data_IF_114760371224
#
_entry.id   IF_114760371224
#
_cell.length_a   1.000
_cell.length_b   1.000
_cell.length_c   1.000
_cell.angle_alpha   90.00
_cell.angle_beta   90.00
_cell.angle_gamma   90.00
#
_symmetry.space_group_name_H-M   'P 1'
#
loop_
_entity.id
_entity.type
_entity.pdbx_description
1 polymer ?
#
# COMPACT_ATOMS: atom_id res chain seq x y z
N UNK A 1 -31.41 17.88 -22.33
CA UNK A 1 -30.69 18.75 -23.56
C UNK A 1 -28.78 18.58 -22.14
N UNK A 2 -28.13 18.21 -23.15
CA UNK A 2 -26.81 17.27 -23.12
C UNK A 2 -25.66 17.88 -21.86
N UNK A 3 -25.52 17.16 -21.19
CA UNK A 3 -24.33 17.91 -19.78
C UNK A 3 -23.21 16.36 -19.62
N UNK A 4 -23.31 15.70 -20.38
CA UNK A 4 -22.46 14.70 -20.92
C UNK A 4 -20.64 15.18 -21.42
N UNK A 5 -21.15 16.17 -22.20
CA UNK A 5 -19.75 16.40 -23.11
C UNK A 5 -18.92 17.80 -22.26
N UNK A 6 -19.25 18.25 -21.60
CA UNK A 6 -18.69 19.30 -20.30
C UNK A 6 -18.04 18.25 -19.40
N UNK A 7 -18.47 17.40 -18.95
CA UNK A 7 -18.02 16.44 -17.82
C UNK A 7 -17.19 15.63 -18.10
N UNK A 8 -17.07 15.10 -19.56
CA UNK A 8 -15.94 14.55 -20.21
C UNK A 8 -14.91 15.36 -20.00
N UNK A 9 -14.95 16.81 -21.03
CA UNK A 9 -13.99 17.58 -20.95
C UNK A 9 -13.19 18.33 -19.77
N UNK A 10 -13.86 18.37 -19.07
CA UNK A 10 -13.48 18.70 -17.39
C UNK A 10 -12.53 17.79 -16.68
N UNK A 11 -13.09 16.41 -17.17
CA UNK A 11 -11.96 14.79 -16.42
C UNK A 11 -10.64 15.09 -17.41
N UNK A 12 -10.99 15.30 -18.82
CA UNK A 12 -9.72 15.93 -19.23
C UNK A 12 -8.33 16.70 -19.37
N UNK A 13 -9.23 17.77 -18.95
CA UNK A 13 -8.58 19.25 -18.43
C UNK A 13 -7.98 18.96 -17.06
N UNK A 14 -8.48 18.17 -16.02
CA UNK A 14 -8.21 18.27 -15.07
C UNK A 14 -7.19 16.90 -14.36
N UNK A 15 -6.79 16.11 -15.90
CA UNK A 15 -5.66 14.87 -15.74
C UNK A 15 -4.51 16.04 -16.92
N UNK A 16 -4.55 16.65 -17.47
CA UNK A 16 -3.59 17.92 -18.57
C UNK A 16 -2.76 18.13 -17.10
N UNK A 17 -4.02 19.16 -16.36
CA UNK A 17 -3.59 19.89 -14.85
C UNK A 17 -2.75 19.17 -14.16
N UNK A 18 -2.89 17.98 -13.46
CA UNK A 18 -2.47 17.20 -12.85
C UNK A 18 -0.80 16.58 -13.90
N UNK A 19 -1.15 16.23 -14.77
CA UNK A 19 0.02 15.81 -15.74
C UNK A 19 1.28 16.94 -15.94
N UNK A 20 0.65 18.36 -16.07
CA UNK A 20 1.60 19.74 -16.32
C UNK A 20 2.08 19.88 -14.47
N UNK A 21 1.67 19.95 -13.46
CA UNK A 21 1.58 19.77 -11.79
C UNK A 21 3.10 19.01 -11.65
N UNK A 22 3.17 17.60 -12.06
CA UNK A 22 3.56 16.20 -12.12
C UNK A 22 4.88 16.84 -12.41
N UNK A 23 4.89 16.52 -14.11
CA UNK A 23 6.29 17.05 -14.49
C UNK A 23 6.76 18.66 -13.71
N UNK A 24 6.42 19.20 -13.74
CA UNK A 24 6.73 20.98 -12.82
C UNK A 24 7.43 20.41 -11.29
N UNK A 25 6.63 19.64 -10.71
CA UNK A 25 7.50 18.98 -9.51
C UNK A 25 8.52 17.92 -9.99
N UNK A 26 8.59 17.34 -10.79
CA UNK A 26 9.63 16.38 -11.03
C UNK A 26 10.78 17.44 -11.33
N UNK A 27 10.54 18.09 -11.64
CA UNK A 27 11.93 19.13 -12.21
C UNK A 27 12.28 19.97 -11.30
N UNK A 28 11.21 20.00 -10.13
CA UNK A 28 11.95 21.14 -9.08
C UNK A 28 12.78 20.13 -7.99
N UNK A 29 12.56 19.21 -7.98
CA UNK A 29 12.81 18.10 -7.18
C UNK A 29 14.38 17.77 -6.92
N UNK A 30 15.14 18.10 -6.21
CA UNK A 30 16.69 18.31 -5.75
C UNK A 30 16.70 16.30 -5.82
N UNK A 31 17.39 15.71 -7.12
CA UNK A 31 17.91 14.56 -7.24
C UNK A 31 18.49 13.71 -5.65
N UNK A 32 19.25 14.42 -5.10
CA UNK A 32 19.72 14.63 -3.90
C UNK A 32 18.74 13.94 -3.21
N UNK A 33 18.16 15.18 -2.69
CA UNK A 33 16.98 14.53 -1.65
C UNK A 33 15.99 13.18 -1.70
N UNK A 34 15.69 13.05 -3.21
CA UNK A 34 15.18 11.90 -4.00
C UNK A 34 15.81 10.66 -3.44
N UNK A 35 17.32 10.46 -4.02
CA UNK A 35 18.31 9.70 -3.46
C UNK A 35 18.64 9.47 -1.85
N UNK A 36 18.56 10.51 -1.24
CA UNK A 36 18.85 10.65 0.15
C UNK A 36 17.66 9.66 0.27
N UNK A 37 16.48 9.91 0.25
CA UNK A 37 14.99 9.15 1.24
C UNK A 37 15.11 8.00 0.96
N UNK A 38 15.38 7.98 -0.65
CA UNK A 38 15.49 6.35 -1.00
C UNK A 38 16.77 5.56 -0.29
N UNK A 39 17.68 5.89 -0.46
CA UNK A 39 19.39 5.15 0.35
C UNK A 39 18.56 5.16 2.18
N UNK A 40 18.26 6.25 2.48
CA UNK A 40 17.59 6.14 4.47
C UNK A 40 16.42 4.50 4.32
N UNK A 41 15.65 5.01 3.15
CA UNK A 41 14.81 4.10 3.18
C UNK A 41 15.22 2.31 3.26
N UNK A 42 16.18 2.32 2.18
CA UNK A 42 16.74 1.24 2.04
C UNK A 42 18.00 0.52 2.90
N UNK A 43 17.98 1.55 3.87
CA UNK A 43 19.18 1.55 4.50
C UNK A 43 18.63 1.27 6.03
N UNK A 44 17.17 1.83 6.52
CA UNK A 44 16.66 1.23 7.50
C UNK A 44 16.27 -0.37 7.27
N UNK A 45 15.22 -0.39 6.11
CA UNK A 45 14.72 -1.71 5.39
C UNK A 45 15.96 -2.83 5.72
N UNK A 46 17.07 -2.68 5.41
CA UNK A 46 18.41 -3.78 5.49
C UNK A 46 18.47 -3.62 7.30
N UNK A 47 18.90 -3.07 7.91
CA UNK A 47 19.06 -2.92 9.25
C UNK A 47 17.41 -3.91 9.68
N UNK A 48 16.29 -3.80 9.24
CA UNK A 48 15.32 -4.61 9.86
C UNK A 48 15.29 -5.74 9.55
N UNK A 49 16.11 -6.08 8.25
CA UNK A 49 15.77 -7.29 7.71
C UNK A 49 17.03 -8.57 8.34
N UNK A 50 17.75 -7.64 8.36
CA UNK A 50 19.40 -8.35 9.46
C UNK A 50 18.66 -8.48 10.38
N UNK A 51 18.23 -7.70 11.61
CA UNK A 51 17.74 -7.89 13.16
C UNK A 51 16.70 -9.12 13.24
N UNK A 52 15.60 -9.40 11.94
CA UNK A 52 15.03 -10.28 11.56
C UNK A 52 15.41 -11.56 10.97
N UNK A 53 16.14 -11.27 10.47
CA UNK A 53 16.93 -12.73 9.87
C UNK A 53 17.86 -13.48 10.90
N UNK A 54 18.46 -12.59 11.93
CA UNK A 54 19.10 -13.17 13.48
C UNK A 54 18.12 -14.30 13.95
N UNK A 55 16.88 -13.67 14.12
CA UNK A 55 16.14 -14.28 14.92
C UNK A 55 15.05 -15.56 14.46
N UNK A 56 15.97 -15.85 13.41
CA UNK A 56 15.16 -17.33 12.29
C UNK A 56 16.45 -17.86 12.09
N UNK A 57 16.53 -19.35 13.07
CA UNK A 57 17.39 -20.09 12.68
C UNK A 57 17.27 -20.66 11.43
N UNK A 58 18.85 -21.08 10.74
CA UNK A 58 19.44 -21.70 9.62
C UNK A 58 18.69 -23.32 9.07
N UNK A 59 18.25 -24.11 10.08
CA UNK A 59 18.42 -25.12 10.20
C UNK A 59 16.33 -25.76 9.99
N UNK A 60 16.62 -26.32 8.82
CA UNK A 60 15.34 -26.77 8.48
C UNK A 60 14.06 -27.33 9.46
N UNK A 61 12.94 -27.04 9.29
CA UNK A 61 11.75 -27.44 10.39
C UNK A 61 11.80 -29.01 10.86
N UNK A 62 11.40 -29.12 12.08
CA UNK A 62 11.11 -30.49 12.21
C UNK A 62 9.80 -30.45 11.69
N UNK A 63 9.24 -32.36 11.52
CA UNK A 63 8.31 -32.34 10.41
C UNK A 63 6.64 -31.49 11.93
N UNK A 64 7.22 -32.00 12.92
CA UNK A 64 6.32 -31.29 14.02
C UNK A 64 5.87 -29.66 14.00
N UNK A 65 7.05 -28.87 13.72
CA UNK A 65 7.30 -27.33 13.70
C UNK A 65 6.51 -27.30 12.43
N UNK A 66 6.52 -27.93 11.49
CA UNK A 66 6.26 -27.69 9.87
C UNK A 66 4.25 -27.99 10.21
N UNK A 67 4.07 -29.46 11.11
CA UNK A 67 2.46 -29.27 11.07
C UNK A 67 2.06 -27.88 12.00
N UNK A 68 3.19 -27.82 12.79
CA UNK A 68 2.62 -26.69 13.93
C UNK A 68 1.97 -25.10 12.45
N UNK A 69 2.53 -24.79 12.10
CA UNK A 69 2.50 -23.79 10.93
C UNK A 69 1.19 -23.73 10.06
N UNK A 70 1.38 -24.83 9.68
CA UNK A 70 0.16 -25.41 8.89
C UNK A 70 -1.22 -25.49 9.33
N UNK A 71 -1.10 -25.87 10.95
CA UNK A 71 -2.63 -25.48 11.98
C UNK A 71 -2.69 -24.60 12.20
N UNK A 72 -1.74 -23.71 12.36
CA UNK A 72 -1.71 -22.12 13.19
C UNK A 72 -1.79 -21.19 12.38
N UNK A 73 -0.77 -21.30 11.07
CA UNK A 73 -0.01 -20.16 10.24
C UNK A 73 -1.16 -19.66 9.65
N UNK A 74 -2.47 -20.59 9.51
CA UNK A 74 -3.31 -19.22 8.93
C UNK A 74 -4.35 -18.48 9.95
N UNK A 75 -3.94 -18.66 11.42
CA UNK A 75 -4.83 -17.93 12.66
C UNK A 75 -3.64 -16.55 12.46
N UNK A 76 -2.43 -17.07 12.33
CA UNK A 76 -1.78 -15.68 12.38
C UNK A 76 -1.49 -14.70 11.54
N UNK A 77 -2.02 -15.21 10.27
CA UNK A 77 -2.23 -14.55 8.76
C UNK A 77 -3.63 -13.34 9.30
N UNK A 78 -4.19 -14.02 9.37
CA UNK A 78 -5.67 -13.87 10.11
C UNK A 78 -5.70 -12.69 11.07
N UNK A 79 -4.74 -12.88 11.85
CA UNK A 79 -4.17 -11.94 13.15
C UNK A 79 -3.80 -10.70 12.26
N UNK A 80 -2.75 -10.72 11.42
CA UNK A 80 -2.12 -9.56 10.53
C UNK A 80 -3.39 -8.63 10.15
N UNK A 81 -4.50 -9.44 9.10
CA UNK A 81 -5.59 -8.96 8.02
C UNK A 81 -6.42 -8.16 9.17
N UNK A 82 -6.88 -8.59 10.80
CA UNK A 82 -7.32 -8.06 11.62
C UNK A 82 -6.96 -6.59 11.73
N UNK A 83 -5.31 -6.86 12.32
CA UNK A 83 -4.83 -5.61 12.75
C UNK A 83 -5.56 -4.67 11.62
N UNK A 84 -4.82 -4.69 9.88
CA UNK A 84 -4.66 -4.12 9.00
C UNK A 84 -6.35 -3.49 8.68
N UNK A 85 -7.31 -4.35 9.22
CA UNK A 85 -8.93 -3.83 9.30
C UNK A 85 -9.17 -2.85 10.06
N UNK A 86 -8.24 -3.19 11.43
CA UNK A 86 -8.76 -1.93 12.71
C UNK A 86 -8.10 -1.03 12.51
N UNK A 87 -6.54 -1.06 11.85
CA UNK A 87 -6.43 0.65 11.32
C UNK A 87 -7.07 1.31 9.85
N UNK A 88 -7.87 0.43 9.56
CA UNK A 88 -8.58 1.01 8.13
C UNK A 88 -9.85 1.38 8.69
N UNK A 89 -10.45 1.02 9.80
CA UNK A 89 -11.56 1.66 10.58
C UNK A 89 -11.27 2.74 11.51
N UNK A 90 -9.88 2.84 12.21
CA UNK A 90 -9.47 3.93 13.21
C UNK A 90 -9.14 5.15 11.92
N UNK A 91 -8.24 5.12 10.69
CA UNK A 91 -7.52 5.98 9.70
C UNK A 91 -8.90 6.58 9.00
N UNK A 92 -9.78 5.37 8.74
CA UNK A 92 -11.03 6.07 8.00
C UNK A 92 -11.95 6.93 8.95
N UNK A 93 -12.13 6.64 10.19
CA UNK A 93 -13.10 7.33 11.25
C UNK A 93 -11.86 9.13 11.29
N UNK A 94 -10.87 8.94 11.37
CA UNK A 94 -9.80 10.07 11.31
C UNK A 94 -9.84 11.45 10.48
N UNK A 95 -10.81 10.57 9.56
CA UNK A 95 -10.41 11.54 7.93
C UNK A 95 -10.32 10.75 6.73
N UNK A 96 -10.11 9.68 6.88
CA UNK A 96 -9.09 9.00 5.45
C UNK A 96 -8.03 8.83 5.33
N UNK A 97 -7.81 7.82 4.60
CA UNK A 97 -6.14 6.94 5.02
C UNK A 97 -5.43 8.41 3.26
N UNK A 98 -6.46 8.93 2.94
CA UNK A 98 -5.96 9.46 1.87
C UNK A 98 -6.05 11.45 2.37
N UNK A 99 -4.73 11.71 2.11
CA UNK A 99 -4.78 13.05 2.09
C UNK A 99 -4.66 13.95 1.06
N UNK A 100 -5.91 15.05 1.10
CA UNK A 100 -6.04 15.51 -0.47
C UNK A 100 -5.42 16.89 -0.62
N UNK A 101 -4.76 17.32 -1.97
CA UNK A 101 -4.05 18.59 -2.09
C UNK A 101 -4.45 19.24 -1.53
N UNK A 102 -4.42 20.78 -1.08
CA UNK A 102 -4.76 22.01 -0.28
C UNK A 102 -5.67 22.57 -1.66
N UNK A 103 -4.71 22.71 -2.88
CA UNK A 103 -5.12 23.17 -4.14
C UNK A 103 -6.85 22.83 -5.10
N UNK A 104 -6.84 21.01 -4.61
CA UNK A 104 -7.68 20.27 -4.86
C UNK A 104 -8.67 21.12 -4.62
N UNK A 105 -8.57 20.67 -3.00
CA UNK A 105 -9.70 21.52 -2.40
C UNK A 105 -10.35 22.47 -2.38
N UNK A 106 -9.85 23.79 -2.83
CA UNK A 106 -9.74 24.66 -3.15
C UNK A 106 -10.35 25.07 -4.44
N UNK A 107 -9.78 24.36 -5.39
CA UNK A 107 -10.09 24.65 -6.57
C UNK A 107 -10.91 23.66 -7.43
N UNK A 108 -10.48 22.68 -7.35
CA UNK A 108 -10.88 21.42 -7.84
C UNK A 108 -12.49 21.18 -7.20
N UNK A 109 -12.58 20.75 -6.17
CA UNK A 109 -13.80 20.54 -5.59
C UNK A 109 -15.25 21.33 -5.60
N UNK A 110 -14.85 23.21 -5.92
CA UNK A 110 -15.37 23.49 -5.84
C UNK A 110 -15.89 23.56 -7.36
N UNK A 111 -15.19 23.24 -8.50
CA UNK A 111 -15.27 23.69 -9.26
C UNK A 111 -16.56 22.63 -10.09
N UNK A 112 -17.16 23.04 -11.56
CA UNK A 112 -18.14 22.24 -12.05
C UNK A 112 -17.46 20.97 -12.44
N UNK A 113 -16.52 20.10 -11.63
CA UNK A 113 -16.00 18.67 -12.28
C UNK A 113 -16.75 17.31 -11.28
N UNK A 114 -17.13 16.62 -11.78
CA UNK A 114 -16.93 15.26 -10.98
C UNK A 114 -15.99 15.09 -9.98
N UNK A 115 -16.38 14.85 -8.58
CA UNK A 115 -15.82 14.75 -7.62
C UNK A 115 -15.29 13.26 -7.58
N UNK A 116 -16.12 12.45 -8.31
CA UNK A 116 -15.48 11.14 -8.38
C UNK A 116 -14.34 11.15 -9.11
N UNK A 117 -14.31 11.97 -10.26
CA UNK A 117 -13.18 12.05 -10.72
C UNK A 117 -11.91 12.08 -10.11
N UNK A 118 -12.49 13.59 -9.72
CA UNK A 118 -10.39 14.33 -8.50
C UNK A 118 -10.79 12.74 -7.72
N UNK A 119 -11.08 12.54 -7.13
CA UNK A 119 -10.80 11.52 -6.04
C UNK A 119 -10.20 10.20 -6.51
N UNK A 120 -10.73 9.48 -7.32
CA UNK A 120 -10.41 8.48 -7.64
C UNK A 120 -9.10 8.19 -7.87
N UNK A 121 -8.73 9.19 -8.35
CA UNK A 121 -6.55 8.63 -8.52
C UNK A 121 -5.45 8.87 -7.55
N UNK A 122 -6.56 9.56 -6.40
CA UNK A 122 -5.60 9.62 -5.10
C UNK A 122 -5.59 8.57 -4.55
N UNK A 123 -7.02 7.82 -4.27
CA UNK A 123 -7.41 6.62 -3.56
C UNK A 123 -6.67 5.75 -4.27
N UNK A 124 -6.47 5.30 -5.71
CA UNK A 124 -6.14 4.24 -6.41
C UNK A 124 -4.32 4.53 -6.05
N UNK A 125 -4.12 5.63 -6.16
CA UNK A 125 -2.55 5.29 -6.06
C UNK A 125 -1.85 4.98 -4.37
N UNK A 126 -2.80 5.55 -3.30
CA UNK A 126 -2.77 5.39 -1.78
C UNK A 126 -3.07 3.75 -2.11
N UNK A 127 -3.79 2.92 -2.79
CA UNK A 127 -4.22 1.77 -2.64
C UNK A 127 -2.86 1.27 -3.14
N UNK A 128 -2.43 1.49 -4.25
CA UNK A 128 -0.64 0.89 -5.20
C UNK A 128 0.20 1.19 -4.24
N UNK A 129 0.69 2.01 -3.44
CA UNK A 129 1.39 2.53 -2.45
C UNK A 129 1.45 1.47 -1.58
N UNK A 130 0.42 1.12 -0.95
CA UNK A 130 0.13 0.66 0.46
C UNK A 130 0.52 -0.71 0.15
N UNK A 131 -0.16 -1.56 -1.06
CA UNK A 131 -0.64 -2.80 -1.50
C UNK A 131 0.88 -3.70 -1.77
N UNK A 132 1.60 -2.33 -2.87
CA UNK A 132 3.31 -2.62 -3.26
C UNK A 132 4.34 -2.72 -1.95
N UNK A 133 4.14 -1.57 -1.18
CA UNK A 133 4.57 -2.10 0.65
C UNK A 133 4.52 -3.30 1.44
N UNK A 134 3.20 -3.24 1.56
CA UNK A 134 2.37 -4.86 1.99
C UNK A 134 3.03 -5.73 1.38
N UNK A 135 3.12 -6.15 -0.12
CA UNK A 135 4.01 -7.03 -0.67
C UNK A 135 5.27 -6.84 -0.68
N UNK A 136 5.92 -6.08 -0.35
CA UNK A 136 7.40 -6.17 -0.01
C UNK A 136 7.84 -6.91 1.00
N UNK A 137 6.79 -6.43 2.06
CA UNK A 137 7.50 -6.61 3.63
C UNK A 137 6.17 -8.28 3.53
N UNK A 138 5.66 -8.74 2.90
CA UNK A 138 5.14 -10.49 2.84
C UNK A 138 6.25 -10.91 1.96
N UNK A 139 6.54 -10.54 1.04
CA UNK A 139 7.49 -10.84 0.02
C UNK A 139 8.76 -11.27 0.69
N UNK A 140 9.18 -10.77 1.90
CA UNK A 140 10.68 -10.34 2.78
C UNK A 140 10.23 -11.78 4.11
N UNK A 141 9.08 -11.60 4.82
CA UNK A 141 8.52 -12.77 5.39
C UNK A 141 8.42 -14.01 5.02
N UNK A 142 7.78 -13.88 3.44
CA UNK A 142 7.99 -15.57 2.51
C UNK A 142 9.44 -15.77 2.58
N UNK A 143 10.55 -15.07 2.05
CA UNK A 143 12.06 -14.86 1.95
C UNK A 143 12.24 -15.65 3.30
N UNK A 144 11.82 -15.22 4.16
CA UNK A 144 12.47 -15.92 5.71
C UNK A 144 11.90 -17.26 6.11
N UNK A 145 10.47 -17.52 5.70
CA UNK A 145 9.83 -18.86 5.76
C UNK A 145 10.85 -19.74 4.65
N UNK A 146 10.92 -19.57 3.67
CA UNK A 146 11.87 -20.13 2.87
C UNK A 146 13.21 -21.16 3.45
N UNK A 147 13.70 -20.20 4.10
CA UNK A 147 15.41 -20.95 5.17
C UNK A 147 14.49 -21.83 5.35
N UNK A 148 13.41 -21.86 6.35
CA UNK A 148 13.30 -23.41 7.53
C UNK A 148 12.12 -24.25 6.63
N UNK A 149 11.36 -23.81 5.81
CA UNK A 149 10.31 -24.44 5.60
C UNK A 149 10.42 -25.46 4.07
N UNK A 150 10.35 -26.29 4.14
CA UNK A 150 10.05 -27.31 2.49
C UNK A 150 9.74 -26.51 1.97
N UNK A 151 10.20 -26.48 0.58
CA UNK A 151 9.50 -26.10 -0.66
C UNK A 151 9.89 -25.41 -1.82
N UNK A 152 9.10 -24.70 -2.72
CA UNK A 152 10.46 -23.87 -3.42
C UNK A 152 10.22 -22.60 -2.61
N UNK A 153 11.31 -21.80 -2.81
CA UNK A 153 11.65 -20.31 -2.50
C UNK A 153 10.49 -19.31 -2.95
N UNK A 154 10.84 -19.62 -4.52
CA UNK A 154 9.84 -18.34 -4.91
C UNK A 154 8.21 -18.92 -4.77
N UNK A 155 7.62 -19.94 -4.46
CA UNK A 155 6.52 -20.37 -3.58
C UNK A 155 6.48 -19.29 -2.73
N UNK A 156 7.29 -19.45 -1.62
CA UNK A 156 7.07 -18.71 -0.47
C UNK A 156 7.06 -17.62 -0.17
N UNK A 157 7.97 -16.79 -1.59
CA UNK A 157 7.75 -15.57 -1.79
C UNK A 157 7.01 -14.98 -2.27
N UNK A 158 6.55 -15.32 -3.18
CA UNK A 158 5.13 -14.80 -3.97
C UNK A 158 3.40 -15.19 -3.08
N UNK A 159 3.94 -16.18 -2.37
CA UNK A 159 2.31 -16.52 -1.66
C UNK A 159 2.58 -15.12 -0.27
N UNK A 160 3.86 -14.82 0.25
CA UNK A 160 4.35 -13.88 1.66
C UNK A 160 3.47 -12.56 0.87
N UNK A 161 4.21 -12.45 -0.82
CA UNK A 161 4.44 -11.02 -1.12
C UNK A 161 2.42 -10.88 -1.65
N UNK A 162 1.49 -11.78 -1.98
CA UNK A 162 0.04 -11.81 -2.37
C UNK A 162 -0.69 -11.52 -0.78
N UNK A 163 -0.31 -12.00 0.65
CA UNK A 163 -1.11 -11.53 1.84
C UNK A 163 -0.29 -10.30 1.72
N UNK A 164 0.76 -9.75 1.87
CA UNK A 164 0.85 -9.03 2.49
C UNK A 164 0.49 -7.46 1.65
N UNK A 165 0.08 -7.75 -0.32
CA UNK A 165 -0.31 -7.10 -0.92
C UNK A 165 -2.13 -7.44 -0.29
N UNK A 166 -2.60 -7.93 -0.11
CA UNK A 166 -3.89 -8.20 -0.13
C UNK A 166 -3.84 -7.52 1.71
N UNK A 167 -3.30 -7.62 2.80
CA UNK A 167 -3.31 -6.70 4.17
C UNK A 167 -3.62 -5.12 3.83
N UNK A 168 -2.31 -5.06 3.01
CA UNK A 168 -2.11 -3.20 2.61
C UNK A 168 -3.37 -2.85 1.85
N UNK A 169 -4.19 -3.67 0.62
CA UNK A 169 -5.43 -3.25 0.08
C UNK A 169 -6.23 -3.49 1.09
N UNK A 170 -6.80 -4.63 2.18
CA UNK A 170 -7.55 -4.37 2.86
C UNK A 170 -7.30 -2.94 3.79
N UNK A 171 -6.68 -2.46 4.38
CA UNK A 171 -6.60 -1.53 5.07
C UNK A 171 -7.05 -0.29 4.71
N UNK A 172 -6.40 0.17 3.15
CA UNK A 172 -6.55 1.22 2.43
C UNK A 172 -8.60 1.07 2.47
N UNK A 173 -9.01 -0.09 1.86
CA UNK A 173 -10.53 -0.16 1.16
C UNK A 173 -11.55 0.80 2.02
N UNK A 174 -10.94 -0.49 3.86
CA UNK A 174 -11.74 -0.31 4.83
C UNK A 174 -11.61 1.28 5.69
N UNK A 175 -10.61 1.91 5.39
CA UNK A 175 -10.44 2.80 5.70
C UNK A 175 -10.87 3.87 4.36
N UNK A 176 -11.14 3.56 3.72
CA UNK A 176 -11.75 5.23 2.39
C UNK A 176 -13.55 4.10 2.31
N UNK A 177 -14.07 3.66 3.02
CA UNK A 177 -15.58 2.95 3.13
C UNK A 177 -16.06 3.37 4.11
N UNK A 178 -14.84 3.34 5.39
CA UNK A 178 -15.22 3.80 6.77
C UNK A 178 -15.86 5.22 6.39
N UNK A 179 -14.47 5.90 5.54
CA UNK A 179 -14.98 7.42 5.77
C UNK A 179 -15.95 8.28 4.50
N UNK A 180 -16.61 7.15 3.95
CA UNK A 180 -17.65 7.25 3.23
C UNK A 180 -18.84 7.21 3.82
N UNK A 181 -19.11 6.23 4.53
CA UNK A 181 -19.70 5.99 5.57
C UNK A 181 -20.26 6.62 7.15
N UNK A 182 -19.59 7.23 7.38
CA UNK A 182 -19.21 8.34 8.15
C UNK A 182 -19.70 9.40 7.69
#
# INVERSE_FOLDING_TARGET
MSSAPTRAHGAAVVQELRRARRLRRLGELEWFDVAYRVYLAALVGAVVVTFLSDLVPDTEATPEQVRTVLDHGPTAIGVVAVVAFALGLRSGSDGGPVSIEQPDVRHLLLAPVSRRAVLLRPVAQRLRTVAFGGALAGALAGQLAARRLPGSIAAHLASGALVGAACGALFVTVAVLTHVLA
#
